data_IF_163761855813
#
_entry.id   IF_163761855813
#
_cell.length_a   1.000
_cell.length_b   1.000
_cell.length_c   1.000
_cell.angle_alpha   90.00
_cell.angle_beta   90.00
_cell.angle_gamma   90.00
#
_symmetry.space_group_name_H-M   'P 1'
#
loop_
_entity.id
_entity.type
_entity.pdbx_description
1 polymer ?
#
# COMPACT_ATOMS: atom_id res chain seq x y z
N UNK A 1 -23.32 41.24 23.27
CA UNK A 1 -21.96 40.61 24.28
C UNK A 1 -21.32 40.08 23.21
N UNK A 2 -20.02 41.42 23.97
CA UNK A 2 -18.48 40.98 23.07
C UNK A 2 -17.82 39.33 23.74
N UNK A 3 -17.93 38.96 22.34
CA UNK A 3 -16.80 37.67 22.95
C UNK A 3 -15.80 37.52 22.97
N UNK A 4 -15.22 37.88 24.14
CA UNK A 4 -14.33 37.93 25.38
C UNK A 4 -13.21 37.00 24.79
N UNK A 5 -13.75 35.82 24.99
CA UNK A 5 -12.94 34.57 24.87
C UNK A 5 -12.24 34.57 23.38
N UNK A 6 -12.65 34.73 22.41
CA UNK A 6 -12.60 34.75 20.92
C UNK A 6 -11.72 35.83 21.09
N UNK A 7 -11.52 36.67 21.86
CA UNK A 7 -10.77 38.26 21.78
C UNK A 7 -9.38 38.13 22.31
N UNK A 8 -9.41 36.74 22.82
CA UNK A 8 -7.64 36.65 23.58
C UNK A 8 -6.75 36.32 22.64
N UNK A 9 -5.27 36.06 22.77
CA UNK A 9 -4.38 35.73 21.23
C UNK A 9 -4.23 34.31 21.28
N UNK A 10 -3.72 34.76 20.14
CA UNK A 10 -3.80 32.70 19.47
C UNK A 10 -3.15 31.82 21.00
N UNK A 11 -1.98 32.13 21.48
CA UNK A 11 -1.06 31.41 22.51
C UNK A 11 -1.99 31.28 24.02
N UNK A 12 -2.76 31.63 24.46
CA UNK A 12 -3.72 31.72 25.33
C UNK A 12 -4.92 30.79 25.01
N UNK A 13 -5.38 30.88 23.84
CA UNK A 13 -6.59 30.28 22.95
C UNK A 13 -5.80 29.04 23.27
N UNK A 14 -4.72 29.01 22.46
CA UNK A 14 -4.12 27.34 22.46
C UNK A 14 -3.79 26.87 23.80
N UNK A 15 -3.23 27.62 24.79
CA UNK A 15 -3.69 27.15 25.82
C UNK A 15 -4.92 26.64 26.54
N UNK A 16 -5.88 27.01 25.81
CA UNK A 16 -7.16 26.72 26.66
C UNK A 16 -7.53 25.44 26.10
N UNK A 17 -7.30 25.47 24.62
CA UNK A 17 -7.78 23.83 24.10
C UNK A 17 -6.79 23.16 24.08
N UNK A 18 -5.70 23.44 24.26
CA UNK A 18 -4.66 22.57 25.62
C UNK A 18 -4.81 22.15 25.94
N UNK A 19 -5.76 22.38 27.28
CA UNK A 19 -6.61 21.82 28.39
C UNK A 19 -7.91 20.96 27.96
N UNK A 20 -8.62 20.53 26.92
CA UNK A 20 -9.60 19.87 26.74
C UNK A 20 -9.59 18.79 26.35
N UNK A 21 -10.29 17.49 26.76
CA UNK A 21 -9.90 16.32 26.52
C UNK A 21 -10.54 15.66 24.56
N UNK A 22 -9.67 15.18 23.81
CA UNK A 22 -10.10 15.45 22.06
C UNK A 22 -11.22 15.67 21.46
N UNK A 23 -11.97 14.70 22.43
CA UNK A 23 -13.17 15.25 21.43
C UNK A 23 -13.99 16.33 22.02
N UNK A 24 -13.61 17.04 23.14
CA UNK A 24 -13.80 18.52 23.40
C UNK A 24 -13.28 19.43 22.68
N UNK A 25 -12.16 19.28 22.44
CA UNK A 25 -11.39 20.16 21.93
C UNK A 25 -11.86 20.34 20.09
N UNK A 26 -12.16 19.03 19.74
CA UNK A 26 -12.69 19.31 18.47
C UNK A 26 -14.31 19.93 18.25
N UNK A 27 -15.17 19.66 19.05
CA UNK A 27 -16.22 20.61 19.49
C UNK A 27 -15.92 21.98 19.23
N UNK A 28 -14.56 22.38 19.61
CA UNK A 28 -14.67 23.70 19.73
C UNK A 28 -14.61 24.10 18.64
N UNK A 29 -14.19 23.81 17.37
CA UNK A 29 -14.04 24.13 15.79
C UNK A 29 -15.20 24.37 14.99
N UNK A 30 -16.83 23.97 16.17
CA UNK A 30 -18.19 24.85 15.72
C UNK A 30 -18.49 25.48 16.87
N UNK A 31 -17.35 26.50 17.68
CA UNK A 31 -17.64 27.31 18.87
C UNK A 31 -17.04 28.61 17.86
N UNK A 32 -16.13 28.52 16.75
CA UNK A 32 -15.27 29.74 16.43
C UNK A 32 -14.49 29.44 14.93
N UNK A 33 -14.28 29.52 13.98
CA UNK A 33 -13.10 29.49 12.49
C UNK A 33 -11.93 29.96 13.42
N UNK A 34 -11.74 30.76 14.25
CA UNK A 34 -10.40 30.92 14.56
C UNK A 34 -9.86 30.07 15.53
N UNK A 35 -10.82 29.17 16.45
CA UNK A 35 -10.41 27.91 17.24
C UNK A 35 -10.06 26.79 16.34
N UNK A 36 -11.01 26.73 14.99
CA UNK A 36 -10.09 25.86 13.92
C UNK A 36 -9.12 25.64 13.70
N UNK A 37 -9.15 26.82 13.03
CA UNK A 37 -7.75 27.10 12.71
C UNK A 37 -6.58 26.82 13.43
N UNK A 38 -6.44 27.41 15.03
CA UNK A 38 -5.30 27.01 15.67
C UNK A 38 -5.20 25.78 16.07
N UNK A 39 -6.26 24.91 16.03
CA UNK A 39 -5.76 23.20 16.72
C UNK A 39 -5.42 22.37 15.15
N UNK A 40 -5.25 23.38 14.06
CA UNK A 40 -4.40 22.91 12.71
C UNK A 40 -3.50 23.39 12.62
N UNK A 41 -2.63 24.33 13.46
CA UNK A 41 -1.55 24.90 13.24
C UNK A 41 -0.02 24.01 13.83
N UNK A 42 0.61 23.89 12.44
CA UNK A 42 1.75 22.82 12.73
C UNK A 42 3.07 23.32 13.80
N UNK A 43 3.66 22.56 14.39
CA UNK A 43 5.00 23.11 15.35
C UNK A 43 5.72 22.84 14.22
N UNK A 44 6.44 24.15 14.03
CA UNK A 44 7.46 24.29 12.70
C UNK A 44 9.08 25.09 13.21
N UNK A 45 9.50 23.69 12.56
CA UNK A 45 11.19 23.45 12.67
C UNK A 45 11.70 23.64 11.65
N UNK A 46 13.05 23.83 11.67
CA UNK A 46 14.13 24.20 10.98
C UNK A 46 15.32 23.69 11.20
N UNK A 47 16.08 22.74 10.67
CA UNK A 47 17.69 22.18 10.24
C UNK A 47 17.71 21.45 9.07
N UNK A 48 18.76 20.53 9.50
CA UNK A 48 19.47 20.48 7.80
C UNK A 48 18.52 19.14 7.75
N UNK A 49 19.08 18.11 6.84
CA UNK A 49 18.39 16.95 6.18
C UNK A 49 18.72 15.99 7.40
N UNK A 50 20.09 15.73 7.83
CA UNK A 50 20.75 15.00 9.35
C UNK A 50 19.59 14.99 10.20
N UNK A 51 18.82 16.59 10.93
CA UNK A 51 18.37 16.51 11.56
C UNK A 51 17.06 16.18 12.01
N UNK A 52 16.49 15.98 10.47
CA UNK A 52 14.92 14.99 10.66
C UNK A 52 15.04 13.83 11.26
N UNK A 53 15.39 12.97 11.10
CA UNK A 53 15.26 11.88 12.13
C UNK A 53 14.80 11.94 13.37
N UNK A 54 15.73 12.75 14.20
CA UNK A 54 15.68 13.08 15.59
C UNK A 54 14.80 14.65 15.78
N UNK A 55 14.56 15.13 14.79
CA UNK A 55 13.08 16.01 14.97
C UNK A 55 11.89 15.52 14.82
N UNK A 56 11.75 14.49 14.23
CA UNK A 56 10.56 13.11 13.91
C UNK A 56 10.23 12.90 15.07
N UNK A 57 11.77 12.06 15.77
CA UNK A 57 11.40 11.48 16.94
C UNK A 57 11.28 11.95 18.13
N UNK A 58 11.94 13.38 18.03
CA UNK A 58 11.24 14.63 19.51
C UNK A 58 9.92 15.02 18.97
N UNK A 59 9.06 15.30 18.46
CA UNK A 59 7.78 15.52 17.76
C UNK A 59 7.48 14.30 18.56
N UNK A 60 7.02 12.95 17.86
CA UNK A 60 6.53 11.85 18.42
C UNK A 60 6.70 12.04 20.29
N UNK A 61 7.94 11.71 20.52
CA UNK A 61 8.48 11.44 21.83
C UNK A 61 7.79 12.82 22.60
N UNK A 62 7.40 13.82 22.51
CA UNK A 62 6.53 14.40 22.72
C UNK A 62 4.90 15.19 22.66
N UNK A 63 4.74 13.66 22.15
CA UNK A 63 2.76 13.93 22.05
C UNK A 63 2.47 12.80 22.62
N UNK A 64 1.43 13.61 23.61
CA UNK A 64 0.82 12.47 24.28
C UNK A 64 -0.86 12.98 23.86
N UNK A 65 -1.74 12.12 23.44
CA UNK A 65 -3.21 12.22 23.52
C UNK A 65 -4.31 12.76 24.58
N UNK A 66 -3.53 12.29 25.78
CA UNK A 66 -4.63 12.79 26.88
C UNK A 66 -4.03 14.24 27.36
N UNK A 67 -3.03 14.55 27.32
CA UNK A 67 -2.04 15.47 27.92
C UNK A 67 -2.35 16.74 26.52
N UNK A 68 -3.68 17.94 26.78
CA UNK A 68 -3.50 18.87 25.77
C UNK A 68 -2.90 20.07 25.48
N UNK A 69 -1.63 19.78 26.67
CA UNK A 69 -0.25 20.92 26.02
C UNK A 69 0.49 20.41 25.61
N UNK A 70 0.21 18.50 24.97
CA UNK A 70 1.54 17.79 24.14
C UNK A 70 0.64 17.12 23.51
N UNK A 71 -0.17 17.56 22.74
CA UNK A 71 -1.72 16.37 21.60
C UNK A 71 -1.05 17.33 19.96
N UNK A 72 -0.44 18.24 19.96
CA UNK A 72 0.16 18.71 18.59
C UNK A 72 0.24 17.96 17.80
N UNK A 73 -1.07 17.91 16.63
CA UNK A 73 -0.98 16.34 15.72
C UNK A 73 -0.27 16.53 14.29
N UNK A 74 0.23 18.23 14.48
CA UNK A 74 0.85 18.89 12.99
C UNK A 74 2.11 19.04 13.45
N UNK A 75 2.77 18.54 12.72
CA UNK A 75 4.56 18.75 12.74
C UNK A 75 5.30 19.37 10.98
N UNK A 76 5.98 20.46 11.20
CA UNK A 76 6.54 21.14 9.49
C UNK A 76 7.74 21.21 10.29
N UNK A 77 9.20 20.42 9.37
CA UNK A 77 10.35 20.89 9.13
C UNK A 77 10.72 21.17 8.11
N UNK A 78 11.16 22.08 7.95
CA UNK A 78 12.15 22.63 6.83
C UNK A 78 13.46 22.83 6.85
N UNK A 79 13.98 21.79 6.08
CA UNK A 79 15.41 21.37 5.25
C UNK A 79 16.23 21.60 4.21
N UNK A 80 17.38 22.03 4.16
CA UNK A 80 18.18 22.27 2.84
C UNK A 80 17.61 23.84 2.29
N UNK A 81 17.09 24.27 1.00
CA UNK A 81 17.14 24.73 0.25
C UNK A 81 15.57 25.28 -0.27
N UNK A 82 15.07 23.76 -0.76
CA UNK A 82 13.61 23.75 -0.70
C UNK A 82 12.43 22.16 -0.12
N UNK A 83 13.84 21.88 1.30
CA UNK A 83 12.77 20.68 1.57
C UNK A 83 11.84 20.42 2.63
N UNK A 84 10.55 20.43 2.88
CA UNK A 84 10.08 20.41 3.36
C UNK A 84 9.06 19.00 4.11
N UNK A 85 9.42 18.63 5.42
CA UNK A 85 8.38 17.24 5.85
C UNK A 85 7.06 18.19 6.63
N UNK A 86 6.42 17.41 6.15
CA UNK A 86 5.07 17.41 7.06
C UNK A 86 4.53 16.29 7.65
N UNK A 87 4.64 16.34 8.77
CA UNK A 87 4.34 14.98 9.58
C UNK A 87 2.88 14.87 10.00
N UNK A 88 1.91 13.87 10.98
CA UNK A 88 0.71 13.94 11.55
C UNK A 88 0.77 13.12 11.71
N UNK A 89 0.10 13.06 12.95
CA UNK A 89 0.14 11.93 14.11
C UNK A 89 -1.45 11.96 14.09
N UNK A 90 -2.12 10.78 14.03
CA UNK A 90 -3.52 10.53 13.76
C UNK A 90 -3.98 9.17 14.56
N UNK A 91 -5.08 9.40 14.80
CA UNK A 91 -5.78 8.33 15.57
C UNK A 91 -4.81 6.85 15.80
N UNK A 92 -5.45 6.02 16.85
CA UNK A 92 -4.67 4.70 16.27
C UNK A 92 -3.35 4.39 15.68
N UNK A 93 -2.47 5.32 16.33
CA UNK A 93 -0.80 4.90 16.59
C UNK A 93 -0.29 4.98 15.30
N UNK A 94 -0.81 5.89 14.14
CA UNK A 94 -0.64 6.18 12.52
C UNK A 94 -0.11 7.41 12.76
N UNK A 95 1.22 7.49 11.78
CA UNK A 95 2.17 8.27 11.73
C UNK A 95 1.79 8.65 10.12
N UNK A 96 1.85 9.98 9.36
CA UNK A 96 1.60 10.41 7.97
C UNK A 96 2.68 11.29 7.69
N UNK A 97 3.82 10.49 6.90
CA UNK A 97 5.32 12.17 6.60
C UNK A 97 5.32 11.71 4.90
N UNK A 98 4.75 13.06 4.87
CA UNK A 98 5.16 13.55 3.71
C UNK A 98 6.31 14.55 3.23
N UNK A 99 7.09 14.15 2.16
CA UNK A 99 8.30 15.04 2.03
C UNK A 99 8.00 15.19 0.21
N UNK A 100 7.97 16.98 0.42
CA UNK A 100 8.20 17.97 -0.50
C UNK A 100 9.33 18.35 -0.64
N UNK A 101 9.39 18.12 -2.23
CA UNK A 101 11.14 19.16 -2.74
C UNK A 101 10.53 19.59 -4.24
N UNK A 102 10.58 20.96 -5.27
CA UNK A 102 10.27 21.68 -5.67
C UNK A 102 10.51 21.08 -7.16
N UNK A 103 11.45 19.93 -7.39
CA UNK A 103 11.61 19.53 -8.84
C UNK A 103 11.10 18.01 -8.98
N UNK A 104 9.87 18.30 -9.57
CA UNK A 104 9.14 16.99 -9.34
C UNK A 104 9.75 16.76 -11.37
N UNK A 105 9.69 17.27 -12.04
CA UNK A 105 9.81 16.80 -13.30
C UNK A 105 11.11 15.95 -13.98
N UNK A 106 12.73 16.17 -12.97
CA UNK A 106 13.02 15.05 -13.66
C UNK A 106 14.02 14.75 -12.34
N UNK A 107 13.23 13.52 -11.42
CA UNK A 107 13.80 12.95 -10.12
C UNK A 107 15.09 12.39 -10.26
N UNK A 108 15.71 12.42 -9.74
CA UNK A 108 16.73 11.92 -9.15
C UNK A 108 16.99 9.81 -8.69
N UNK A 109 17.41 9.36 -9.76
CA UNK A 109 17.10 8.12 -9.53
C UNK A 109 17.82 7.20 -8.36
N UNK A 110 16.94 6.79 -7.37
CA UNK A 110 17.42 6.12 -5.63
C UNK A 110 17.30 4.44 -6.10
N UNK A 111 18.09 3.76 -4.95
CA UNK A 111 17.48 2.62 -4.23
C UNK A 111 17.16 2.53 -2.98
N UNK A 112 16.28 2.21 -2.44
CA UNK A 112 15.85 2.31 -0.88
C UNK A 112 15.96 0.89 -0.48
N UNK A 113 16.45 0.95 0.92
CA UNK A 113 16.00 -0.13 2.13
C UNK A 113 15.72 0.16 3.27
N UNK A 114 14.50 -0.32 3.53
CA UNK A 114 14.03 -0.41 4.96
C UNK A 114 14.58 -1.83 5.22
N UNK A 115 14.71 -1.68 6.87
CA UNK A 115 15.03 -2.85 7.80
C UNK A 115 13.89 -2.38 9.08
N UNK A 116 13.07 -3.26 9.56
CA UNK A 116 12.34 -3.34 10.44
C UNK A 116 12.88 -4.02 11.51
N UNK A 117 13.54 -3.52 12.68
CA UNK A 117 13.89 -3.73 13.84
C UNK A 117 15.25 -4.86 14.01
N UNK A 118 16.44 -4.07 13.23
CA UNK A 118 17.10 -5.34 13.13
C UNK A 118 18.02 -5.00 14.93
N UNK A 119 18.33 -6.65 15.52
CA UNK A 119 18.54 -6.69 16.94
C UNK A 119 19.44 -6.11 16.88
N UNK A 120 20.73 -5.56 16.31
CA UNK A 120 22.22 -4.87 16.21
C UNK A 120 22.15 -3.68 16.22
N UNK A 121 21.18 -2.60 16.30
CA UNK A 121 21.00 -1.15 16.37
C UNK A 121 20.07 -0.78 17.63
N UNK A 122 20.58 -1.71 19.19
CA UNK A 122 19.91 -1.57 20.17
C UNK A 122 21.19 -0.62 21.43
N UNK A 123 21.49 0.20 20.91
CA UNK A 123 22.32 1.33 21.31
C UNK A 123 21.50 1.97 22.14
N UNK A 124 22.27 2.47 23.38
CA UNK A 124 21.40 2.32 25.06
C UNK A 124 20.68 4.01 24.81
N UNK A 125 20.00 3.62 25.69
CA UNK A 125 19.26 5.20 26.13
C UNK A 125 17.90 4.90 25.48
N UNK A 126 16.80 4.33 25.80
CA UNK A 126 15.66 4.66 25.71
C UNK A 126 15.03 6.18 26.71
N UNK A 127 14.58 7.44 26.33
CA UNK A 127 14.68 8.62 27.53
C UNK A 127 12.84 8.27 27.38
N UNK A 128 12.53 8.40 28.42
CA UNK A 128 11.40 8.01 28.91
C UNK A 128 10.27 7.41 27.87
N UNK A 129 9.20 6.64 28.70
CA UNK A 129 8.22 5.90 27.57
C UNK A 129 7.49 6.71 26.87
N UNK A 130 7.53 6.77 25.79
CA UNK A 130 6.43 8.18 24.63
C UNK A 130 4.86 7.28 25.03
N UNK A 131 4.41 7.70 25.84
CA UNK A 131 2.99 7.49 25.70
C UNK A 131 2.13 6.94 24.24
N UNK A 132 2.68 7.52 22.89
CA UNK A 132 2.79 6.98 22.04
C UNK A 132 3.78 6.43 21.07
N UNK A 133 3.12 5.03 20.58
CA UNK A 133 3.98 4.27 19.79
C UNK A 133 3.39 4.44 18.20
N UNK A 134 4.12 3.73 17.04
CA UNK A 134 3.74 3.81 15.63
C UNK A 134 3.20 2.48 15.55
N UNK A 135 1.88 2.27 15.21
CA UNK A 135 1.85 0.83 14.64
C UNK A 135 1.54 0.68 13.07
N UNK A 136 0.90 2.22 12.52
CA UNK A 136 1.13 2.25 10.95
C UNK A 136 1.63 3.99 10.73
N UNK A 137 2.40 3.17 9.32
CA UNK A 137 3.21 4.61 8.85
C UNK A 137 3.34 4.76 7.84
N UNK A 138 2.03 5.99 7.20
CA UNK A 138 2.29 6.46 5.78
C UNK A 138 3.04 7.22 5.42
N UNK A 139 3.89 6.75 3.97
CA UNK A 139 4.92 7.56 3.57
C UNK A 139 5.08 7.78 2.35
N UNK A 140 4.61 9.44 1.85
CA UNK A 140 4.18 9.84 0.66
C UNK A 140 5.58 10.97 0.02
N UNK A 141 5.66 10.80 -0.82
CA UNK A 141 7.07 11.60 -1.75
C UNK A 141 8.24 11.51 -1.01
N UNK A 142 8.38 10.14 -0.59
CA UNK A 142 9.71 10.05 -0.29
C UNK A 142 10.58 10.30 -1.73
N UNK A 143 11.69 10.59 -1.28
CA UNK A 143 12.83 10.88 -2.40
C UNK A 143 14.47 10.55 -2.21
N UNK A 144 15.35 11.03 -3.40
CA UNK A 144 16.70 10.43 -3.04
C UNK A 144 17.52 11.71 -1.46
N UNK A 145 16.91 12.26 -1.38
CA UNK A 145 17.44 12.81 -0.27
C UNK A 145 16.80 12.41 1.24
N UNK A 146 15.51 12.26 1.34
CA UNK A 146 14.92 11.54 2.59
C UNK A 146 14.98 10.23 2.65
N UNK A 147 15.26 9.40 1.65
CA UNK A 147 15.31 7.76 2.08
C UNK A 147 16.31 7.62 3.04
N UNK A 148 17.27 8.13 3.34
CA UNK A 148 18.17 7.92 4.26
C UNK A 148 17.53 8.00 5.85
N UNK A 149 16.94 9.65 6.03
CA UNK A 149 16.12 9.98 7.29
C UNK A 149 15.39 9.20 7.28
N UNK A 150 14.76 8.53 6.42
CA UNK A 150 13.34 7.66 6.75
C UNK A 150 13.74 6.28 6.64
N UNK A 151 14.57 5.65 6.71
CA UNK A 151 15.22 4.60 6.96
C UNK A 151 15.76 4.56 8.34
N UNK A 152 16.23 5.69 8.43
CA UNK A 152 16.90 5.70 10.03
C UNK A 152 15.63 5.71 10.99
N UNK A 153 14.58 6.59 10.95
CA UNK A 153 13.49 6.77 12.06
C UNK A 153 12.72 5.42 12.04
N UNK A 154 12.08 4.71 10.57
CA UNK A 154 11.57 2.97 10.98
C UNK A 154 12.61 2.05 11.27
N UNK A 155 13.83 2.07 11.18
CA UNK A 155 14.52 1.33 12.11
C UNK A 155 13.60 1.26 13.92
N UNK A 156 13.61 2.55 14.14
CA UNK A 156 13.15 2.46 15.80
C UNK A 156 11.31 2.17 16.35
N UNK A 157 10.61 2.13 14.85
CA UNK A 157 9.29 1.58 15.22
C UNK A 157 9.50 0.49 15.71
N UNK A 158 9.46 0.47 16.59
CA UNK A 158 9.15 -0.86 17.16
C UNK A 158 7.93 -2.20 16.94
N UNK A 159 7.10 -1.43 17.08
CA UNK A 159 5.82 -2.03 16.99
C UNK A 159 4.88 -1.98 15.61
N UNK A 160 6.02 -1.02 14.44
CA UNK A 160 4.79 -1.30 12.81
C UNK A 160 4.74 -2.62 12.77
N UNK A 161 3.05 -2.41 12.48
CA UNK A 161 2.43 -3.49 11.67
C UNK A 161 1.89 -3.02 10.18
N UNK A 162 1.98 -1.95 10.16
CA UNK A 162 1.33 -1.04 8.93
C UNK A 162 2.49 -0.28 8.28
N UNK A 163 2.62 -1.01 6.99
CA UNK A 163 3.10 0.48 6.41
C UNK A 163 2.85 0.77 4.96
N UNK A 164 2.85 1.98 4.58
CA UNK A 164 2.32 2.32 3.06
C UNK A 164 3.36 3.10 2.84
N UNK A 165 3.63 3.24 1.18
CA UNK A 165 4.12 4.15 0.51
C UNK A 165 3.82 4.47 -0.47
N UNK A 166 3.60 5.61 -0.72
CA UNK A 166 2.85 6.37 -1.57
C UNK A 166 3.52 7.09 -2.77
N UNK A 167 3.64 7.48 -3.98
CA UNK A 167 4.31 8.60 -5.34
C UNK A 167 5.55 8.95 -4.72
N UNK A 168 6.74 7.53 -4.36
CA UNK A 168 7.49 7.89 -4.48
C UNK A 168 8.36 8.00 -6.37
N UNK A 169 8.92 9.03 -6.40
CA UNK A 169 9.45 9.47 -7.72
C UNK A 169 11.18 9.39 -7.72
N UNK A 170 11.64 8.69 -8.64
CA UNK A 170 12.90 8.72 -8.62
C UNK A 170 13.29 7.24 -7.94
N UNK A 171 12.41 6.21 -7.52
CA UNK A 171 12.43 5.24 -6.80
C UNK A 171 12.85 3.72 -7.75
N UNK A 172 14.19 3.48 -7.81
CA UNK A 172 14.18 2.29 -9.12
C UNK A 172 13.83 0.82 -8.16
N UNK A 173 14.58 0.71 -7.61
CA UNK A 173 14.79 -0.21 -6.33
C UNK A 173 14.56 -0.29 -4.93
N UNK A 174 13.96 -1.51 -4.45
CA UNK A 174 13.26 -1.39 -3.05
C UNK A 174 13.72 -2.78 -2.59
N UNK A 175 14.52 -2.55 -1.20
CA UNK A 175 14.08 -3.90 -0.20
C UNK A 175 13.73 -3.70 1.13
N UNK A 176 12.44 -4.35 1.28
CA UNK A 176 11.98 -4.61 2.46
C UNK A 176 12.59 -5.56 3.53
N UNK A 177 13.16 -5.43 4.29
CA UNK A 177 13.32 -6.09 5.31
C UNK A 177 12.79 -5.93 6.46
N UNK A 178 11.67 -7.00 7.26
CA UNK A 178 11.21 -6.80 8.24
C UNK A 178 11.22 -8.29 8.90
N UNK A 179 11.58 -8.83 10.21
CA UNK A 179 12.40 -10.10 10.90
C UNK A 179 11.21 -9.58 11.86
N UNK A 180 9.86 -8.71 11.67
CA UNK A 180 9.23 -8.29 13.07
C UNK A 180 7.70 -8.52 12.40
N UNK A 181 6.62 -7.97 12.95
CA UNK A 181 4.78 -7.92 13.03
C UNK A 181 4.87 -7.19 11.67
N UNK A 182 5.60 -7.30 10.66
CA UNK A 182 4.79 -6.39 9.26
C UNK A 182 3.71 -6.97 9.12
N UNK A 183 2.26 -6.86 8.96
CA UNK A 183 0.95 -7.33 8.84
C UNK A 183 0.58 -7.01 7.72
N UNK A 184 0.94 -5.41 7.05
CA UNK A 184 0.19 -4.94 5.70
C UNK A 184 0.93 -4.63 4.97
N UNK A 185 1.77 -4.45 4.05
CA UNK A 185 2.46 -3.52 2.57
C UNK A 185 1.70 -3.01 1.46
N UNK A 186 1.52 -1.47 1.56
CA UNK A 186 0.40 -0.88 0.67
C UNK A 186 2.06 -0.44 -0.24
N UNK A 187 2.03 -0.15 -1.51
CA UNK A 187 2.83 0.33 -2.55
C UNK A 187 2.33 1.10 -3.29
N UNK A 188 1.89 1.87 -3.56
CA UNK A 188 1.26 2.97 -4.92
C UNK A 188 1.98 3.92 -5.78
N UNK A 189 2.09 4.43 -6.51
CA UNK A 189 1.53 5.36 -7.68
C UNK A 189 3.35 5.59 -7.62
N UNK A 190 4.49 4.74 -7.56
CA UNK A 190 6.21 4.63 -7.30
C UNK A 190 6.44 4.81 -8.95
N UNK A 191 6.15 5.77 -9.61
CA UNK A 191 6.31 5.24 -11.38
C UNK A 191 7.56 4.58 -11.80
N UNK A 192 8.84 4.67 -11.69
CA UNK A 192 9.95 4.55 -11.73
C UNK A 192 10.58 3.19 -11.02
N UNK A 193 9.27 2.61 -10.17
CA UNK A 193 9.74 1.46 -9.40
C UNK A 193 10.05 0.30 -10.39
N UNK A 194 11.34 -0.50 -10.61
CA UNK A 194 11.61 -1.59 -11.70
C UNK A 194 11.76 -3.06 -10.76
N UNK A 195 12.16 -2.67 -9.46
CA UNK A 195 12.67 -4.27 -8.45
C UNK A 195 11.89 -3.68 -6.82
N UNK A 196 11.01 -4.85 -6.85
CA UNK A 196 10.66 -4.87 -5.42
C UNK A 196 11.34 -6.53 -4.73
N UNK A 197 11.94 -6.06 -3.40
CA UNK A 197 12.34 -6.94 -2.71
C UNK A 197 11.83 -6.69 -1.59
N UNK A 198 10.98 -8.50 -1.12
CA UNK A 198 10.70 -8.09 0.28
C UNK A 198 10.55 -9.53 0.82
N UNK A 199 11.31 -9.30 2.10
CA UNK A 199 11.61 -10.24 3.24
C UNK A 199 10.73 -10.02 4.27
N UNK A 200 9.95 -10.61 4.41
CA UNK A 200 8.36 -10.77 5.66
C UNK A 200 8.02 -11.90 5.73
N UNK A 201 7.83 -12.74 6.96
CA UNK A 201 7.10 -14.33 6.79
C UNK A 201 5.64 -13.99 7.39
N UNK A 202 5.29 -12.56 8.06
CA UNK A 202 4.17 -12.65 8.96
C UNK A 202 3.21 -11.49 8.13
N UNK A 203 3.63 -10.82 7.00
CA UNK A 203 2.47 -10.17 6.20
C UNK A 203 1.23 -11.30 6.06
N UNK A 204 0.34 -10.38 5.42
CA UNK A 204 -0.63 -11.07 5.44
C UNK A 204 -1.85 -10.07 4.71
N UNK A 205 -1.66 -8.78 4.59
CA UNK A 205 -1.57 -7.75 3.22
C UNK A 205 -0.57 -7.63 2.29
N UNK A 206 -0.69 -8.01 1.10
CA UNK A 206 -0.17 -6.90 0.06
C UNK A 206 -0.79 -6.56 -1.14
N UNK A 207 -0.70 -4.99 -1.02
CA UNK A 207 -1.11 -4.00 -2.33
C UNK A 207 -0.18 -3.17 -2.75
N UNK A 208 -0.39 -3.72 -4.09
CA UNK A 208 0.29 -2.78 -5.13
C UNK A 208 -0.59 -2.40 -6.56
N UNK A 209 -0.33 -1.25 -6.20
CA UNK A 209 -0.64 -0.39 -7.87
C UNK A 209 0.56 0.27 -8.65
N UNK A 210 0.74 0.43 -9.48
CA UNK A 210 1.95 1.14 -10.95
C UNK A 210 2.10 0.00 -11.50
N UNK A 211 3.07 0.23 -12.26
CA UNK A 211 4.10 -0.57 -13.31
C UNK A 211 4.43 -1.35 -13.05
N UNK A 212 4.17 -2.70 -13.17
CA UNK A 212 4.53 -3.81 -12.19
C UNK A 212 5.98 -3.99 -12.36
N UNK A 213 6.83 -3.77 -11.24
CA UNK A 213 8.27 -4.35 -11.10
C UNK A 213 8.58 -5.92 -11.19
N UNK A 214 10.39 -5.97 -11.25
CA UNK A 214 10.55 -7.38 -10.91
C UNK A 214 10.45 -7.67 -9.23
N UNK A 215 9.60 -8.54 -9.22
CA UNK A 215 9.26 -9.30 -7.70
C UNK A 215 10.30 -10.27 -7.19
N UNK A 216 10.57 -10.13 -6.04
CA UNK A 216 11.46 -11.00 -5.46
C UNK A 216 11.04 -11.61 -4.03
N UNK A 217 10.51 -12.06 -4.05
CA UNK A 217 9.67 -12.67 -3.12
C UNK A 217 11.06 -14.00 -2.02
N UNK A 218 11.14 -13.59 -1.00
CA UNK A 218 12.43 -14.34 -0.49
C UNK A 218 11.69 -15.53 0.08
N UNK A 219 10.33 -15.61 0.73
CA UNK A 219 9.47 -16.63 1.35
C UNK A 219 8.10 -17.03 0.78
N UNK A 220 7.89 -17.99 0.95
CA UNK A 220 5.83 -17.86 0.55
C UNK A 220 5.21 -17.03 1.28
N UNK A 221 4.69 -16.17 0.61
CA UNK A 221 3.49 -15.39 1.58
C UNK A 221 2.20 -16.27 1.71
N UNK A 222 1.55 -16.09 2.95
CA UNK A 222 0.24 -16.32 3.65
C UNK A 222 -0.40 -15.57 3.77
N UNK A 223 -0.89 -14.84 2.35
CA UNK A 223 -1.64 -13.50 2.28
C UNK A 223 -2.97 -13.72 2.96
N UNK A 224 -3.63 -12.72 3.37
CA UNK A 224 -4.84 -13.15 3.39
C UNK A 224 -5.77 -12.07 2.52
N UNK A 225 -5.18 -10.78 2.35
CA UNK A 225 -5.73 -10.34 1.04
C UNK A 225 -4.45 -9.93 -0.05
N UNK A 226 -4.26 -9.84 -0.79
CA UNK A 226 -3.37 -9.57 -2.13
C UNK A 226 -3.98 -8.67 -3.02
N UNK A 227 -3.26 -7.56 -3.61
CA UNK A 227 -3.90 -6.64 -5.04
C UNK A 227 -2.65 -6.13 -5.68
N UNK A 228 -2.81 -6.96 -6.98
CA UNK A 228 -1.90 -5.93 -7.89
C UNK A 228 -2.34 -5.58 -9.22
N UNK A 229 -2.64 -4.57 -8.85
CA UNK A 229 -2.79 -3.51 -9.89
C UNK A 229 -1.93 -3.05 -10.75
N UNK A 230 -1.71 -3.20 -11.92
CA UNK A 230 -0.52 -3.20 -12.91
C UNK A 230 -0.75 -2.88 -14.08
N UNK A 231 -2.05 -2.03 -14.15
CA UNK A 231 -3.06 -1.46 -15.35
C UNK A 231 -1.65 -0.43 -16.27
N UNK A 232 -0.38 -0.33 -15.96
CA UNK A 232 -0.01 0.57 -16.54
C UNK A 232 1.13 -0.10 -16.95
N UNK A 233 1.25 -1.57 -17.07
CA UNK A 233 1.86 -2.49 -18.15
C UNK A 233 2.86 -2.67 -17.08
N UNK A 234 4.17 -3.68 -17.56
CA UNK A 234 5.97 -3.81 -16.89
C UNK A 234 6.83 -2.62 -16.68
N UNK A 235 7.02 -2.49 -15.40
CA UNK A 235 8.41 -1.71 -15.76
C UNK A 235 9.51 -1.33 -16.34
N UNK A 236 9.65 -2.98 -17.14
CA UNK A 236 10.85 -3.00 -17.85
C UNK A 236 10.23 -4.03 -19.10
N UNK A 237 11.06 -3.94 -20.74
CA UNK A 237 10.80 -4.30 -21.65
C UNK A 237 11.09 -6.14 -22.09
N UNK A 238 11.71 -6.15 -20.82
CA UNK A 238 12.40 -7.64 -20.88
C UNK A 238 11.40 -8.63 -19.62
N UNK A 239 9.95 -8.08 -19.92
CA UNK A 239 9.25 -9.10 -18.81
C UNK A 239 8.79 -10.58 -19.26
N UNK A 240 9.38 -11.44 -18.62
CA UNK A 240 9.55 -13.08 -19.26
C UNK A 240 8.43 -13.31 -18.25
N UNK A 241 8.09 -15.06 -18.72
CA UNK A 241 7.20 -16.05 -18.14
C UNK A 241 7.98 -16.24 -16.99
N UNK A 242 8.99 -16.49 -16.63
CA UNK A 242 9.67 -16.59 -15.14
C UNK A 242 9.47 -15.58 -14.37
N UNK A 243 8.86 -14.32 -15.04
CA UNK A 243 8.67 -13.40 -13.95
C UNK A 243 7.44 -13.44 -13.36
N UNK A 244 6.59 -13.92 -14.34
CA UNK A 244 5.05 -14.36 -13.48
C UNK A 244 4.82 -15.47 -12.56
N UNK A 245 6.04 -16.40 -12.88
CA UNK A 245 5.98 -17.24 -11.82
C UNK A 245 5.92 -17.11 -10.06
N UNK A 246 7.25 -16.20 -10.57
CA UNK A 246 7.25 -15.49 -9.05
C UNK A 246 6.29 -14.49 -8.44
N UNK A 247 5.52 -13.87 -9.32
CA UNK A 247 4.29 -13.13 -8.51
C UNK A 247 2.86 -14.25 -8.40
N UNK A 248 2.86 -16.07 -9.06
CA UNK A 248 2.26 -16.83 -8.55
C UNK A 248 2.33 -17.27 -6.75
N UNK A 249 4.03 -17.21 -7.06
CA UNK A 249 3.98 -17.87 -5.53
C UNK A 249 4.06 -16.92 -4.37
N UNK A 250 4.02 -15.53 -5.13
CA UNK A 250 3.37 -14.44 -3.77
C UNK A 250 2.16 -14.29 -3.50
N UNK A 251 1.00 -14.90 -4.37
CA UNK A 251 -0.18 -14.75 -4.31
C UNK A 251 -0.92 -15.92 -3.86
N UNK A 252 -0.16 -17.25 -4.14
CA UNK A 252 -0.37 -18.47 -3.70
C UNK A 252 -1.46 -19.25 -2.87
N UNK A 253 -1.58 -18.57 -1.58
CA UNK A 253 -2.42 -18.55 -0.74
C UNK A 253 -3.18 -17.28 -0.34
N UNK A 254 -3.25 -16.39 -1.34
CA UNK A 254 -4.35 -15.02 -0.89
C UNK A 254 -5.62 -15.88 -0.63
N UNK A 255 -6.37 -15.38 0.49
CA UNK A 255 -7.73 -15.81 0.57
C UNK A 255 -8.85 -14.62 -0.53
N UNK A 256 -8.44 -13.38 -0.45
CA UNK A 256 -8.45 -12.55 -1.28
C UNK A 256 -7.71 -11.89 -2.41
N UNK A 257 -7.89 -11.72 -3.79
CA UNK A 257 -7.17 -11.42 -4.41
C UNK A 257 -7.73 -10.02 -5.44
N UNK A 258 -7.29 -9.25 -5.84
CA UNK A 258 -7.73 -8.65 -6.43
C UNK A 258 -6.81 -8.10 -7.60
N UNK A 259 -7.39 -8.18 -8.76
CA UNK A 259 -6.90 -8.37 -10.22
C UNK A 259 -6.84 -7.57 -11.20
N UNK A 260 -6.37 -6.73 -12.23
CA UNK A 260 -6.95 -6.18 -13.15
C UNK A 260 -5.78 -6.99 -14.37
N UNK A 261 -6.96 -6.36 -15.67
CA UNK A 261 -6.53 -6.84 -17.11
C UNK A 261 -4.82 -7.31 -17.14
N UNK A 262 -3.99 -6.11 -16.85
CA UNK A 262 -2.94 -6.41 -17.62
C UNK A 262 -2.19 -7.22 -16.32
N UNK A 263 -2.12 -7.81 -15.61
CA UNK A 263 -1.79 -8.82 -14.36
C UNK A 263 -1.32 -10.22 -14.88
N UNK A 264 -2.30 -10.40 -16.34
CA UNK A 264 -2.29 -11.64 -16.98
C UNK A 264 -2.00 -11.85 -18.74
N UNK A 265 -2.11 -10.43 -19.10
CA UNK A 265 -2.00 -10.23 -20.46
C UNK A 265 -0.48 -10.87 -21.53
N UNK A 266 0.33 -11.46 -20.56
CA UNK A 266 0.83 -12.13 -21.39
C UNK A 266 0.58 -13.14 -22.29
N UNK A 267 0.78 -12.88 -23.64
CA UNK A 267 0.60 -14.25 -24.54
C UNK A 267 1.93 -15.13 -24.29
N UNK A 268 1.57 -16.57 -24.15
CA UNK A 268 2.30 -18.12 -24.32
C UNK A 268 3.28 -17.61 -25.95
N UNK A 269 2.50 -17.02 -26.62
CA UNK A 269 3.41 -16.94 -28.00
C UNK A 269 4.41 -16.08 -28.29
N UNK A 270 4.03 -15.16 -27.55
CA UNK A 270 5.33 -14.08 -27.82
C UNK A 270 6.69 -14.07 -27.65
N UNK A 271 7.05 -15.11 -27.03
CA UNK A 271 8.68 -15.30 -26.88
C UNK A 271 9.65 -16.53 -27.21
N UNK A 272 9.87 -16.02 -27.91
CA UNK A 272 11.29 -17.02 -28.41
C UNK A 272 12.23 -16.74 -27.43
N UNK A 273 12.42 -17.75 -27.13
CA UNK A 273 13.82 -18.21 -25.98
C UNK A 273 15.06 -18.47 -26.33
N UNK A 274 15.96 -17.57 -25.76
CA UNK A 274 17.14 -17.35 -26.23
C UNK A 274 17.65 -18.20 -24.95
N UNK A 275 18.05 -19.21 -25.23
CA UNK A 275 18.80 -20.54 -24.16
C UNK A 275 18.49 -19.75 -22.70
N UNK A 276 17.70 -20.62 -21.86
CA UNK A 276 16.98 -20.57 -20.75
C UNK A 276 17.49 -21.77 -20.31
N UNK A 277 18.88 -22.24 -20.29
CA UNK A 277 19.69 -23.35 -19.70
C UNK A 277 19.11 -22.37 -17.82
N UNK A 278 18.60 -22.58 -16.90
CA UNK A 278 18.51 -22.56 -15.46
C UNK A 278 17.68 -21.89 -14.84
N UNK A 279 16.42 -21.46 -15.44
CA UNK A 279 15.37 -21.08 -14.72
C UNK A 279 14.33 -22.07 -14.53
N UNK A 280 14.57 -22.62 -13.11
CA UNK A 280 13.91 -24.06 -12.96
C UNK A 280 12.54 -24.50 -13.75
N UNK A 281 12.95 -25.71 -14.33
CA UNK A 281 11.74 -26.03 -15.41
C UNK A 281 10.55 -26.91 -14.35
N UNK A 282 10.30 -26.21 -13.04
CA UNK A 282 9.63 -26.49 -12.33
C UNK A 282 8.51 -26.25 -11.51
N UNK A 283 8.72 -24.94 -11.82
CA UNK A 283 7.72 -23.98 -10.54
C UNK A 283 6.52 -23.33 -11.72
N UNK A 284 6.71 -23.47 -13.60
CA UNK A 284 5.36 -22.85 -13.72
C UNK A 284 4.40 -23.80 -14.01
N UNK A 285 4.62 -25.22 -13.52
CA UNK A 285 3.71 -26.67 -13.30
C UNK A 285 3.07 -26.71 -12.08
N UNK A 286 2.93 -25.91 -11.44
CA UNK A 286 2.53 -26.33 -9.76
C UNK A 286 2.57 -25.32 -8.84
N UNK A 287 2.05 -24.01 -9.00
CA UNK A 287 1.19 -22.94 -8.38
C UNK A 287 -0.16 -22.77 -8.24
N UNK A 288 -0.85 -23.89 -7.44
CA UNK A 288 -2.50 -23.79 -7.55
C UNK A 288 -2.74 -22.44 -6.88
N UNK A 289 -4.06 -21.58 -6.91
CA UNK A 289 -4.28 -20.99 -6.28
C UNK A 289 -5.71 -21.31 -5.52
N UNK A 290 -5.20 -22.20 -3.71
CA UNK A 290 -6.28 -23.61 -3.48
C UNK A 290 -6.96 -22.52 -2.26
N UNK A 291 -6.41 -21.23 -1.99
CA UNK A 291 -7.12 -21.02 -0.62
C UNK A 291 -8.01 -19.59 -0.75
N UNK A 292 -7.95 -19.41 -2.64
CA UNK A 292 -8.87 -18.08 -2.39
C UNK A 292 -10.67 -18.03 -2.23
N UNK A 293 -11.02 -17.55 -1.57
CA UNK A 293 -12.38 -17.32 -1.52
C UNK A 293 -13.33 -16.22 -1.96
N UNK A 294 -11.97 -15.10 -2.37
CA UNK A 294 -12.85 -14.22 -3.59
C UNK A 294 -11.95 -13.20 -3.90
N UNK A 295 -11.93 -13.61 -5.83
CA UNK A 295 -11.46 -12.67 -6.49
C UNK A 295 -12.42 -11.12 -7.21
N UNK A 296 -11.63 -10.23 -7.21
CA UNK A 296 -12.20 -9.21 -6.96
C UNK A 296 -11.45 -8.62 -8.72
N UNK A 297 -12.28 -8.05 -9.95
CA UNK A 297 -12.15 -7.45 -10.86
C UNK A 297 -11.87 -5.87 -10.90
N UNK A 298 -10.84 -5.56 -11.12
CA UNK A 298 -10.94 -3.85 -11.31
C UNK A 298 -10.26 -3.35 -12.40
N UNK A 299 -10.88 -2.01 -12.98
CA UNK A 299 -10.39 -1.46 -13.61
C UNK A 299 -10.26 -2.25 -15.16
N UNK A 300 -11.22 -2.81 -15.62
CA UNK A 300 -11.43 -3.39 -17.10
C UNK A 300 -12.22 -2.42 -17.69
N UNK A 301 -12.36 -1.98 -18.93
CA UNK A 301 -12.87 -0.98 -20.34
C UNK A 301 -14.38 -2.06 -20.06
N UNK A 302 -14.33 -3.74 -20.09
CA UNK A 302 -15.20 -4.11 -20.66
C UNK A 302 -15.59 -5.44 -19.77
N UNK A 303 -16.78 -5.86 -20.07
CA UNK A 303 -16.98 -7.32 -18.85
C UNK A 303 -16.22 -8.54 -20.05
N UNK A 304 -16.41 -8.60 -21.68
CA UNK A 304 -15.48 -9.84 -22.32
C UNK A 304 -13.46 -9.78 -21.55
N UNK A 305 -13.22 -8.39 -20.83
CA UNK A 305 -11.86 -9.04 -20.67
C UNK A 305 -12.10 -9.56 -19.31
N UNK A 306 -13.01 -9.43 -18.61
CA UNK A 306 -13.19 -9.85 -17.33
C UNK A 306 -13.26 -11.18 -17.30
N UNK A 307 -14.11 -12.08 -18.45
CA UNK A 307 -14.34 -13.05 -19.18
C UNK A 307 -12.88 -13.85 -19.04
N UNK A 308 -12.01 -13.46 -19.84
CA UNK A 308 -11.37 -13.64 -21.05
C UNK A 308 -9.74 -13.75 -19.81
N UNK A 309 -9.69 -13.06 -18.68
CA UNK A 309 -9.07 -13.04 -17.54
C UNK A 309 -9.29 -14.57 -16.62
N UNK A 310 -10.69 -14.43 -16.59
CA UNK A 310 -10.41 -15.96 -15.75
C UNK A 310 -10.83 -16.54 -16.65
N UNK A 311 -10.78 -17.38 -17.68
CA UNK A 311 -10.51 -18.45 -18.41
C UNK A 311 -9.19 -18.43 -18.53
N UNK A 312 -8.53 -17.37 -18.27
CA UNK A 312 -6.88 -17.74 -18.39
C UNK A 312 -6.41 -18.48 -16.97
N UNK A 313 -6.94 -18.05 -16.10
CA UNK A 313 -6.83 -18.18 -14.84
C UNK A 313 -7.50 -19.60 -14.12
N UNK A 314 -8.17 -19.96 -15.21
CA UNK A 314 -8.93 -21.42 -15.24
C UNK A 314 -8.01 -22.72 -14.64
N UNK A 315 -7.42 -22.85 -14.86
CA UNK A 315 -6.26 -23.66 -14.74
C UNK A 315 -5.47 -23.79 -13.52
N UNK A 316 -5.16 -22.45 -13.32
CA UNK A 316 -4.59 -22.08 -11.76
C UNK A 316 -5.41 -22.07 -10.52
N UNK A 317 -6.82 -21.80 -10.98
CA UNK A 317 -7.57 -21.47 -9.67
C UNK A 317 -8.62 -22.62 -9.62
N UNK A 318 -7.96 -23.88 -8.43
CA UNK A 318 -8.77 -24.92 -8.28
C UNK A 318 -10.02 -24.97 -7.22
N UNK A 319 -10.22 -23.67 -6.83
CA UNK A 319 -11.01 -23.73 -6.02
C UNK A 319 -12.55 -23.01 -7.02
N UNK A 320 -13.92 -22.94 -6.14
CA UNK A 320 -14.72 -22.19 -6.70
C UNK A 320 -15.12 -20.61 -5.98
N UNK A 321 -13.87 -19.88 -6.09
CA UNK A 321 -14.50 -18.62 -5.52
C UNK A 321 -15.34 -17.69 -5.75
N UNK A 322 -15.62 -16.46 -5.07
CA UNK A 322 -16.50 -15.61 -5.32
C UNK A 322 -15.98 -14.47 -6.20
N UNK A 323 -16.60 -14.60 -7.45
CA UNK A 323 -15.65 -13.32 -8.55
C UNK A 323 -16.40 -12.09 -8.28
N UNK A 324 -16.28 -10.94 -7.72
CA UNK A 324 -16.80 -9.99 -8.04
C UNK A 324 -16.67 -9.18 -9.09
N UNK A 325 -17.16 -8.33 -10.04
CA UNK A 325 -16.87 -7.33 -11.15
C UNK A 325 -16.48 -6.37 -10.24
N UNK A 326 -16.43 -4.96 -10.30
CA UNK A 326 -16.05 -3.94 -10.65
C UNK A 326 -16.24 -2.84 -11.52
N UNK A 327 -16.75 -2.26 -11.77
CA UNK A 327 -17.20 -0.91 -13.27
C UNK A 327 -17.16 0.24 -12.04
N UNK A 328 -16.44 1.37 -12.36
CA UNK A 328 -16.00 2.88 -12.07
C UNK A 328 -16.64 2.64 -10.53
N UNK A 329 -16.36 1.62 -9.61
CA UNK A 329 -16.71 1.72 -7.86
C UNK A 329 -18.28 1.39 -7.81
N UNK A 330 -18.86 0.78 -8.81
CA UNK A 330 -19.72 0.05 -8.43
C UNK A 330 -19.74 -1.33 -8.40
N UNK A 331 -19.80 -2.15 -7.74
CA UNK A 331 -20.45 -3.90 -7.29
C UNK A 331 -20.84 -3.97 -8.70
N UNK A 332 -20.89 -4.48 -9.71
CA UNK A 332 -21.41 -5.33 -10.81
C UNK A 332 -22.24 -6.63 -10.93
N UNK A 333 -22.95 -7.24 -11.32
CA UNK A 333 -22.67 -8.52 -10.95
C UNK A 333 -21.52 -9.70 -10.61
N UNK A 334 -22.33 -10.91 -9.93
CA UNK A 334 -21.39 -11.71 -9.77
C UNK A 334 -20.83 -12.57 -11.38
N UNK A 335 -19.80 -12.78 -11.45
CA UNK A 335 -19.57 -13.67 -12.97
C UNK A 335 -19.36 -15.18 -12.03
N UNK A 336 -19.87 -16.11 -12.71
CA UNK A 336 -20.26 -17.60 -12.05
C UNK A 336 -19.41 -18.73 -13.15
N UNK A 337 -19.43 -19.16 -12.40
CA UNK A 337 -19.00 -20.83 -13.50
C UNK A 337 -20.43 -21.38 -14.40
N UNK A 338 -20.45 -21.81 -15.51
CA UNK A 338 -21.29 -22.24 -16.42
C UNK A 338 -20.79 -23.35 -17.09
N UNK A 339 -21.31 -24.71 -17.08
CA UNK A 339 -20.92 -25.72 -17.75
C UNK A 339 -21.18 -25.35 -19.38
N UNK A 340 -19.81 -25.81 -19.80
CA UNK A 340 -19.79 -24.90 -21.34
C UNK A 340 -20.51 -26.33 -22.07
N UNK A 341 -21.96 -25.99 -22.48
CA UNK A 341 -23.00 -26.88 -23.41
C UNK A 341 -22.63 -25.78 -24.93
N UNK A 342 -21.64 -26.36 -25.91
CA UNK A 342 -21.38 -26.21 -26.54
C UNK A 342 -19.94 -26.64 -27.47
N UNK A 343 -19.95 -27.66 -28.06
CA UNK A 343 -18.35 -28.15 -28.92
C UNK A 343 -18.80 -27.22 -29.90
N UNK A 344 -18.45 -26.27 -30.64
CA UNK A 344 -18.01 -26.02 -31.98
C UNK A 344 -17.48 -24.40 -32.03
N UNK A 345 -16.32 -24.60 -32.76
CA UNK A 345 -15.15 -23.51 -32.74
C UNK A 345 -14.62 -22.33 -32.47
N UNK A 346 -13.95 -22.57 -31.33
CA UNK A 346 -12.74 -21.45 -31.35
C UNK A 346 -11.13 -22.47 -31.44
N UNK A 347 -10.25 -22.40 -32.26
CA UNK A 347 -9.32 -23.17 -32.15
C UNK A 347 -8.30 -22.98 -31.17
N UNK A 348 -8.95 -24.40 -30.67
CA UNK A 348 -8.16 -24.41 -29.32
C UNK A 348 -6.86 -25.65 -29.86
N UNK A 349 -5.53 -24.99 -29.60
CA UNK A 349 -4.26 -25.76 -29.13
C UNK A 349 -4.08 -26.54 -27.80
N UNK A 350 -3.77 -27.84 -28.17
CA UNK A 350 -4.04 -29.27 -27.83
C UNK A 350 -3.14 -28.69 -26.70
N UNK A 351 -3.83 -29.55 -25.16
CA UNK A 351 -3.07 -29.80 -23.90
C UNK A 351 -4.46 -31.06 -23.11
N UNK A 352 -3.98 -32.04 -23.32
CA UNK A 352 -4.72 -32.98 -22.89
C UNK A 352 -4.77 -33.13 -21.55
N UNK A 353 -6.14 -32.98 -20.71
CA UNK A 353 -6.59 -33.71 -19.70
C UNK A 353 -8.52 -33.05 -20.03
N UNK A 354 -8.84 -34.29 -20.07
CA UNK A 354 -10.37 -34.00 -19.80
C UNK A 354 -11.10 -33.54 -18.40
N UNK A 355 -10.81 -32.17 -18.46
CA UNK A 355 -11.89 -31.87 -17.33
C UNK A 355 -12.83 -31.18 -18.28
N UNK A 356 -14.42 -31.19 -17.68
CA UNK A 356 -15.44 -30.54 -17.99
C UNK A 356 -15.15 -29.40 -18.05
N UNK A 357 -15.29 -28.49 -19.22
CA UNK A 357 -15.08 -27.45 -20.00
C UNK A 357 -15.99 -26.82 -19.14
N UNK A 358 -15.59 -25.31 -18.42
CA UNK A 358 -16.67 -24.21 -17.75
C UNK A 358 -16.27 -23.43 -18.50
N UNK A 359 -17.23 -22.43 -18.62
CA UNK A 359 -17.33 -20.97 -19.46
C UNK A 359 -17.45 -19.92 -17.82
N UNK A 360 -17.48 -18.48 -18.05
CA UNK A 360 -17.74 -17.51 -17.16
C UNK A 360 -19.19 -16.70 -17.47
N UNK A 361 -19.86 -16.62 -17.05
CA UNK A 361 -21.08 -15.55 -16.98
C UNK A 361 -21.45 -14.75 -16.06
N UNK A 362 -21.86 -13.50 -16.50
CA UNK A 362 -22.21 -12.55 -15.52
C UNK A 362 -24.04 -12.89 -15.14
N UNK A 363 -24.19 -13.02 -13.76
CA UNK A 363 -25.24 -13.06 -13.14
C UNK A 363 -25.60 -11.88 -12.51
N UNK A 364 -26.84 -11.39 -12.63
CA UNK A 364 -27.24 -10.19 -11.51
C UNK A 364 -27.67 -10.52 -10.04
N UNK A 365 -27.04 -10.54 -9.14
CA UNK A 365 -27.44 -10.61 -8.06
C UNK A 365 -28.41 -9.47 -7.33
N UNK A 366 -29.86 -9.79 -7.03
CA UNK A 366 -30.10 -9.19 -5.85
C UNK A 366 -29.51 -8.84 -4.54
N UNK A 367 -29.37 -7.55 -4.03
CA UNK A 367 -28.80 -7.34 -3.06
C UNK A 367 -27.23 -8.33 -2.68
N UNK A 368 -26.15 -7.36 -2.75
CA UNK A 368 -24.93 -7.22 -1.50
C UNK A 368 -24.36 -5.99 -1.15
N UNK A 369 -25.20 -5.00 -0.28
CA UNK A 369 -25.01 -3.94 0.11
C UNK A 369 -24.08 -4.33 1.53
N UNK A 370 -23.45 -5.43 1.87
CA UNK A 370 -22.57 -5.86 3.00
C UNK A 370 -21.14 -6.50 2.67
N UNK A 371 -20.75 -6.91 1.23
CA UNK A 371 -19.79 -7.29 0.82
C UNK A 371 -18.45 -5.90 0.34
N UNK A 372 -18.87 -5.26 0.16
CA UNK A 372 -18.31 -4.09 -0.23
C UNK A 372 -17.94 -3.08 1.12
N UNK A 373 -16.33 -3.26 1.42
CA UNK A 373 -16.21 -2.27 2.47
C UNK A 373 -16.39 -0.87 1.63
N UNK A 374 -17.02 0.30 1.63
CA UNK A 374 -17.21 1.53 1.35
C UNK A 374 -15.63 1.90 1.44
N UNK A 375 -15.22 2.74 -0.13
CA UNK A 375 -14.10 3.01 -0.46
C UNK A 375 -14.06 4.32 0.63
N UNK A 376 -13.74 4.34 1.89
CA UNK A 376 -13.29 6.03 2.44
C UNK A 376 -12.76 7.17 1.81
N UNK A 377 -13.27 7.47 0.75
CA UNK A 377 -12.66 8.89 0.11
C UNK A 377 -13.94 9.81 -0.38
N UNK A 378 -13.41 10.99 0.43
CA UNK A 378 -14.20 12.41 0.24
C UNK A 378 -15.17 12.04 1.73
N UNK A 379 -14.69 12.96 2.61
CA UNK A 379 -14.68 14.03 2.88
C UNK A 379 -14.51 15.20 4.57
N UNK A 380 -13.93 15.87 4.34
CA UNK A 380 -13.37 16.58 5.38
C UNK A 380 -11.79 16.11 5.90
#
# INVERSE_FOLDING_TARGET
>A
MEDFISSLPDELLFHIISLLPFESAIQTIFLSTRWRFLWNLPLVQHGTKEDVPSAVSGFIANFDEHNPTRNTRRFRFHFGEYGLLSAILAPNNKLHLHFSDENMQNPKHFSWQIELNNPQNLSDHQPTPSTFFIKTLNLTSVNHISSEAVSCMVSKFHLLENLKIIGCHGLESMSIDSDTKLLSLTIFDCPHLKSLHIRSYKLRTFLYRGKFPWFLPEFHFNLGNAMLDSRQGPAFNTFKTCDFDRVLLTIKNSEILTLCKWTFEIDHNSYVMPNATKCSKQVSRCTKLQHLKVVKLEGFDNQDNEILLMERLRDIITVEPLILSTSNGICLPNLIRVPSHDSHSRTMSHSLVSQEMYSYKFVQVKHNNQLCPKHGHISL
#
